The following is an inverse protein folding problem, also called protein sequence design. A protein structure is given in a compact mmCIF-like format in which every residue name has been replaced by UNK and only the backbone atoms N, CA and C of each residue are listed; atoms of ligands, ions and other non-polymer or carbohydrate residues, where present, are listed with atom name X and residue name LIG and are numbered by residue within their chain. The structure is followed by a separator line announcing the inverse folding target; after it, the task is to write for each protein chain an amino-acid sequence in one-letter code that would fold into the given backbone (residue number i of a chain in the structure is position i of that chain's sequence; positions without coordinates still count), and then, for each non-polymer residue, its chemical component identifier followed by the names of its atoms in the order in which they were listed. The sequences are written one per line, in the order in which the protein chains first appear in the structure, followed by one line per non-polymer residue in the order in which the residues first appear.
data_IF_146816556128
#
_entry.id   IF_146816556128
#
_cell.length_a   1.000
_cell.length_b   1.000
_cell.length_c   1.000
_cell.angle_alpha   90.00
_cell.angle_beta   90.00
_cell.angle_gamma   90.00
#
_symmetry.space_group_name_H-M   'P 1'
#
loop_
_entity.id
_entity.type
_entity.pdbx_description
1 polymer ?
#
# COMPACT_ATOMS: atom_id res chain seq x y z
N UNK A 1 -15.05 14.84 14.68
CA UNK A 1 -15.43 13.98 15.20
C UNK A 1 -14.33 12.83 16.16
N UNK A 2 -13.76 13.08 17.46
CA UNK A 2 -12.62 12.83 17.98
C UNK A 2 -13.14 11.36 18.16
N UNK A 3 -12.20 10.64 17.65
CA UNK A 3 -12.68 9.31 18.12
C UNK A 3 -11.61 8.64 19.30
N UNK A 4 -11.97 8.27 20.10
CA UNK A 4 -11.35 7.33 21.50
C UNK A 4 -10.58 6.58 20.65
N UNK A 5 -9.00 6.47 21.74
CA UNK A 5 -7.81 6.11 21.13
C UNK A 5 -7.82 4.76 21.51
N UNK A 6 -7.86 3.85 20.30
CA UNK A 6 -7.89 2.43 20.14
C UNK A 6 -6.78 1.83 21.31
N UNK A 7 -7.20 1.63 22.39
CA UNK A 7 -6.27 1.49 22.99
C UNK A 7 -5.21 0.24 22.43
N UNK A 8 -5.62 -1.19 21.87
CA UNK A 8 -5.20 -1.83 21.44
C UNK A 8 -4.73 -1.93 19.93
N UNK A 9 -5.45 -1.14 19.25
CA UNK A 9 -4.19 -1.20 17.82
C UNK A 9 -3.54 -0.19 17.31
N UNK A 10 -3.92 1.10 17.69
CA UNK A 10 -3.65 2.05 17.66
C UNK A 10 -2.26 1.91 18.49
N UNK A 11 -2.32 1.73 19.89
CA UNK A 11 -1.41 1.64 21.00
C UNK A 11 -0.05 0.75 20.80
N UNK A 12 -0.28 -0.42 19.99
CA UNK A 12 0.58 -1.22 19.74
C UNK A 12 1.92 -0.70 18.75
N UNK A 13 0.84 0.06 17.43
CA UNK A 13 1.71 0.71 16.86
C UNK A 13 2.69 2.02 17.16
N UNK A 14 1.97 2.88 17.86
CA UNK A 14 2.77 3.95 18.57
C UNK A 14 4.17 3.37 19.42
N UNK A 15 3.53 2.59 20.44
CA UNK A 15 4.83 1.84 21.34
C UNK A 15 5.46 1.44 20.45
N UNK A 16 5.47 0.28 19.80
CA UNK A 16 6.99 -0.36 18.83
C UNK A 16 7.47 0.79 17.91
N UNK A 17 6.48 1.88 17.34
CA UNK A 17 7.45 2.93 17.05
C UNK A 17 8.47 3.62 17.84
N UNK A 18 8.11 4.10 19.48
CA UNK A 18 9.14 4.79 20.69
C UNK A 18 9.55 3.81 20.73
N UNK A 19 9.39 2.28 21.03
CA UNK A 19 11.01 1.23 20.97
C UNK A 19 11.76 1.16 20.33
N UNK A 20 11.23 1.67 18.62
CA UNK A 20 12.41 2.02 18.16
C UNK A 20 13.23 3.13 17.81
N UNK A 21 12.87 4.31 18.48
CA UNK A 21 13.18 5.46 18.58
C UNK A 21 14.53 4.99 19.77
N UNK A 22 14.49 4.49 20.70
CA UNK A 22 14.93 4.14 22.03
C UNK A 22 15.93 2.60 21.31
N UNK A 23 16.40 2.78 19.86
CA UNK A 23 16.92 1.57 19.14
C UNK A 23 16.63 0.24 19.61
N UNK A 24 15.40 -0.26 19.36
CA UNK A 24 15.37 -1.21 19.39
C UNK A 24 14.67 -2.08 18.46
N UNK A 25 15.04 -3.23 18.07
CA UNK A 25 14.97 -3.79 16.70
C UNK A 25 13.20 -4.54 16.61
N UNK A 26 12.70 -4.65 15.90
CA UNK A 26 11.01 -5.60 15.35
C UNK A 26 11.57 -7.00 15.80
N UNK A 27 10.93 -8.00 16.06
CA UNK A 27 11.19 -9.54 16.36
C UNK A 27 12.30 -9.79 16.97
N UNK A 28 13.49 -9.00 17.37
CA UNK A 28 14.83 -9.20 18.18
C UNK A 28 14.43 -8.86 19.28
N UNK A 29 14.34 -7.73 20.12
CA UNK A 29 14.31 -7.08 21.01
C UNK A 29 12.91 -6.81 21.72
N UNK A 30 11.31 -6.68 20.47
CA UNK A 30 10.41 -6.90 20.98
C UNK A 30 9.41 -7.79 19.96
N UNK A 31 8.51 -8.59 20.30
CA UNK A 31 7.35 -9.19 19.67
C UNK A 31 6.47 -8.35 18.91
N UNK A 32 6.08 -8.70 17.62
CA UNK A 32 4.98 -7.99 16.86
C UNK A 32 4.56 -9.04 16.00
N UNK A 33 3.22 -8.78 15.54
CA UNK A 33 2.55 -10.23 15.31
C UNK A 33 2.31 -9.07 13.22
N UNK A 34 2.55 -7.64 13.48
CA UNK A 34 2.47 -7.26 12.39
C UNK A 34 3.97 -6.66 11.72
N UNK A 35 4.08 -6.94 10.33
CA UNK A 35 4.83 -6.21 9.78
C UNK A 35 5.57 -4.85 10.32
N UNK A 36 7.35 -5.12 9.87
CA UNK A 36 8.02 -3.82 10.15
C UNK A 36 7.81 -2.60 9.75
N UNK A 37 7.63 -2.61 8.28
CA UNK A 37 7.53 -0.93 8.06
C UNK A 37 6.55 0.22 8.58
N UNK A 38 5.22 -0.48 9.00
CA UNK A 38 4.73 0.50 9.91
C UNK A 38 5.34 1.01 10.83
N UNK A 39 5.93 -0.10 11.52
CA UNK A 39 6.66 0.50 13.00
C UNK A 39 7.73 1.84 12.35
N UNK A 40 8.73 1.66 11.83
CA UNK A 40 9.74 2.09 11.28
C UNK A 40 9.43 3.34 10.46
N UNK A 41 7.88 3.61 9.53
CA UNK A 41 7.49 4.52 8.99
C UNK A 41 7.29 5.41 10.36
N UNK A 42 6.45 5.14 11.20
CA UNK A 42 6.26 5.99 12.41
C UNK A 42 6.89 6.36 13.07
N UNK A 43 7.69 5.81 13.36
CA UNK A 43 9.39 5.65 14.13
C UNK A 43 9.80 7.42 13.66
N UNK A 44 9.92 7.04 12.33
CA UNK A 44 10.91 8.28 11.36
C UNK A 44 10.22 9.56 11.57
N UNK A 45 8.38 9.19 11.41
CA UNK A 45 7.59 10.16 11.69
C UNK A 45 7.87 10.81 12.53
N UNK A 46 7.70 10.07 14.17
CA UNK A 46 7.91 10.71 15.39
C UNK A 46 9.69 11.22 15.62
N UNK A 47 10.33 11.14 14.81
CA UNK A 47 11.91 11.68 15.13
C UNK A 47 11.61 12.94 14.72
N UNK A 48 10.83 13.12 13.49
CA UNK A 48 10.99 15.16 13.08
C UNK A 48 9.44 15.41 13.47
N UNK A 49 8.62 15.40 13.92
CA UNK A 49 7.14 15.89 14.65
C UNK A 49 6.90 15.81 15.92
N UNK A 50 7.88 14.65 16.46
CA UNK A 50 7.29 14.40 17.78
C UNK A 50 6.51 12.65 17.91
N UNK A 51 6.84 12.65 18.75
CA UNK A 51 6.19 11.28 19.17
C UNK A 51 5.17 11.62 19.60
N UNK A 52 3.49 11.90 19.01
CA UNK A 52 2.26 12.15 19.20
C UNK A 52 1.10 11.23 18.55
N UNK A 53 0.06 11.12 19.03
CA UNK A 53 -0.97 10.64 18.08
C UNK A 53 -1.66 11.39 17.22
N UNK A 54 -1.48 12.76 17.15
CA UNK A 54 -1.53 13.26 16.16
C UNK A 54 -0.96 13.04 14.66
N UNK A 55 0.59 12.54 15.07
CA UNK A 55 1.38 12.47 13.55
C UNK A 55 0.96 11.12 13.39
N UNK A 56 0.50 9.74 14.05
CA UNK A 56 0.05 8.76 13.55
C UNK A 56 -1.39 8.96 12.88
N UNK A 57 -2.14 9.72 13.36
CA UNK A 57 -3.64 9.90 12.46
C UNK A 57 -3.15 10.67 11.54
N UNK A 58 -2.19 11.82 11.29
CA UNK A 58 -1.62 12.20 9.43
C UNK A 58 -1.03 11.60 8.78
N UNK A 59 -0.46 10.47 9.01
CA UNK A 59 0.08 9.34 8.75
C UNK A 59 -1.11 8.04 8.23
N UNK A 60 -2.25 8.04 9.24
CA UNK A 60 -3.24 7.32 8.19
C UNK A 60 -4.15 8.00 7.54
N UNK A 61 -4.39 9.36 7.60
CA UNK A 61 -5.05 9.79 6.97
C UNK A 61 -4.79 10.04 5.54
N UNK A 62 -3.14 9.96 5.51
CA UNK A 62 -2.14 10.31 4.15
C UNK A 62 -2.27 9.18 3.58
N UNK A 63 -2.60 7.46 4.16
CA UNK A 63 -2.32 6.26 3.99
C UNK A 63 -3.82 6.16 3.33
N UNK A 64 -4.88 6.68 3.64
CA UNK A 64 -6.02 6.37 3.38
C UNK A 64 -6.18 7.47 1.91
N UNK A 65 -5.75 8.14 1.76
CA UNK A 65 -5.74 9.28 0.35
C UNK A 65 -4.91 8.43 -0.41
N UNK A 66 -3.69 7.93 -0.22
CA UNK A 66 -2.73 7.08 -0.87
C UNK A 66 -3.80 6.21 -1.43
N UNK A 67 -4.72 5.37 -0.89
CA UNK A 67 -5.19 4.01 -0.99
C UNK A 67 -6.31 4.62 -2.27
N UNK A 68 -7.06 5.47 -1.63
CA UNK A 68 -8.03 6.23 -2.68
C UNK A 68 -7.88 6.45 -4.00
N UNK A 69 -6.26 7.52 -4.42
CA UNK A 69 -5.84 7.67 -5.46
C UNK A 69 -5.24 6.57 -5.94
N UNK A 70 -4.83 5.79 -5.15
CA UNK A 70 -4.44 4.35 -6.27
C UNK A 70 -5.53 3.51 -6.68
N UNK A 71 -6.58 3.77 -6.45
CA UNK A 71 -7.90 2.79 -6.93
C UNK A 71 -8.37 3.85 -8.14
N UNK A 72 -8.35 4.68 -7.52
CA UNK A 72 -8.64 5.82 -9.44
C UNK A 72 -7.78 5.51 -10.59
N UNK A 73 -6.41 5.22 -9.99
CA UNK A 73 -5.62 5.08 -11.22
C UNK A 73 -5.56 4.16 -11.97
N UNK A 74 -6.13 2.47 -10.50
CA UNK A 74 -6.17 1.33 -11.82
C UNK A 74 -7.72 1.54 -12.26
N UNK A 75 -8.56 2.12 -11.65
CA UNK A 75 -9.82 2.11 -12.50
C UNK A 75 -9.65 2.97 -13.72
N UNK A 76 -9.08 4.07 -14.01
CA UNK A 76 -9.09 4.84 -15.21
C UNK A 76 -8.22 4.02 -16.70
N UNK A 77 -7.14 3.34 -15.99
CA UNK A 77 -7.10 2.37 -17.27
C UNK A 77 -7.95 1.46 -17.72
N UNK A 78 -8.67 0.47 -16.74
CA UNK A 78 -9.16 -0.20 -16.88
C UNK A 78 -11.00 0.25 -17.42
N UNK A 79 -11.37 1.61 -17.42
CA UNK A 79 -12.78 1.94 -17.97
C UNK A 79 -12.51 3.27 -17.90
N UNK A 80 -13.92 4.04 -18.11
CA UNK A 80 -14.75 5.20 -18.32
C UNK A 80 -13.66 6.44 -17.10
N UNK A 81 -13.27 7.43 -17.32
CA UNK A 81 -12.79 8.81 -16.21
C UNK A 81 -14.10 8.95 -16.04
N UNK A 82 -15.38 8.99 -16.14
CA UNK A 82 -16.41 8.92 -15.08
C UNK A 82 -16.85 7.67 -13.75
N UNK A 83 -16.50 6.63 -14.37
CA UNK A 83 -16.63 5.38 -13.54
C UNK A 83 -15.30 5.10 -12.71
N UNK A 84 -13.88 5.55 -12.97
CA UNK A 84 -12.83 6.03 -12.02
C UNK A 84 -13.11 6.78 -11.12
N UNK A 85 -13.50 8.19 -11.45
CA UNK A 85 -13.98 9.12 -10.49
C UNK A 85 -14.94 8.84 -9.40
N UNK A 86 -16.17 7.87 -10.17
CA UNK A 86 -16.90 7.10 -8.95
C UNK A 86 -16.52 6.16 -7.61
N UNK A 87 -15.78 5.35 -8.65
CA UNK A 87 -14.09 4.69 -7.84
C UNK A 87 -13.64 5.14 -6.76
N UNK A 88 -12.96 6.07 -6.62
CA UNK A 88 -12.48 7.09 -6.15
C UNK A 88 -13.59 8.29 -4.74
N UNK A 89 -14.63 8.64 -5.42
CA UNK A 89 -15.32 8.86 -4.57
C UNK A 89 -16.22 8.11 -3.55
N UNK A 90 -16.35 7.05 -3.96
CA UNK A 90 -17.37 5.76 -3.04
C UNK A 90 -16.28 5.21 -2.24
N UNK A 91 -14.62 4.98 -2.77
CA UNK A 91 -13.56 4.75 -1.67
C UNK A 91 -13.20 6.25 -0.91
N UNK A 92 -13.07 7.21 -1.27
CA UNK A 92 -13.06 8.10 -0.13
C UNK A 92 -13.93 8.16 0.65
N UNK A 93 -15.14 7.89 0.42
CA UNK A 93 -16.39 8.45 1.73
C UNK A 93 -16.08 7.07 2.31
N UNK A 94 -15.92 5.87 1.72
CA UNK A 94 -16.19 4.82 2.49
C UNK A 94 -14.99 4.39 3.47
N UNK A 95 -13.59 4.83 3.14
CA UNK A 95 -12.23 5.35 3.96
C UNK A 95 -12.73 5.93 5.22
N UNK A 96 -13.38 7.17 5.01
CA UNK A 96 -13.33 8.47 5.51
C UNK A 96 -14.17 7.90 6.92
N UNK A 97 -15.15 6.58 6.50
CA UNK A 97 -16.11 7.01 7.48
C UNK A 97 -15.60 5.52 8.48
N UNK A 98 -14.86 4.91 7.56
CA UNK A 98 -13.63 3.68 8.75
C UNK A 98 -12.99 4.02 9.90
N UNK A 99 -13.60 4.06 10.84
CA UNK A 99 -13.40 4.60 12.53
C UNK A 99 -12.11 4.00 13.10
N UNK A 100 -11.30 3.18 12.38
CA UNK A 100 -9.81 2.15 12.51
C UNK A 100 -8.49 2.88 12.76
N UNK A 101 -7.93 3.79 13.26
CA UNK A 101 -6.48 4.32 12.81
C UNK A 101 -5.53 3.30 13.24
N UNK A 102 -4.00 3.85 12.23
CA UNK A 102 -3.15 3.19 12.11
C UNK A 102 -2.75 1.66 12.15
N UNK A 103 -3.62 1.09 11.40
CA UNK A 103 -3.56 -0.63 10.57
C UNK A 103 -2.81 -0.01 9.47
N UNK A 104 -1.67 -1.12 9.04
CA UNK A 104 -1.03 -1.04 7.93
C UNK A 104 -2.00 -1.80 7.13
N UNK A 105 -3.36 -2.51 6.63
CA UNK A 105 -3.94 -3.14 5.61
C UNK A 105 -4.30 -1.70 4.66
N UNK A 106 -4.29 -0.32 4.91
CA UNK A 106 -4.41 0.70 4.03
C UNK A 106 -3.48 1.13 3.33
N UNK A 107 -1.62 0.73 3.99
CA UNK A 107 -0.82 1.19 3.21
C UNK A 107 -0.39 -0.04 2.46
N UNK A 108 -0.71 -1.34 2.73
CA UNK A 108 -0.37 -2.78 2.13
C UNK A 108 -1.49 -2.60 1.07
N UNK A 109 -2.43 -2.18 1.03
CA UNK A 109 -3.29 -2.29 -0.02
C UNK A 109 -3.11 -0.63 -0.90
N UNK A 110 -2.89 0.13 -0.77
CA UNK A 110 -1.83 1.36 -1.23
C UNK A 110 -1.15 0.83 -2.42
N UNK A 111 0.05 0.58 -2.24
CA UNK A 111 1.02 0.05 -2.42
C UNK A 111 0.72 -1.35 -3.56
N UNK A 112 -0.23 -1.86 -2.95
CA UNK A 112 -0.81 -3.07 -3.62
C UNK A 112 -1.21 -2.69 -5.04
N UNK A 113 -2.51 -1.86 -5.07
CA UNK A 113 -2.78 -1.09 -5.95
C UNK A 113 -1.71 -0.23 -6.69
N UNK A 114 -0.82 0.61 -6.61
CA UNK A 114 0.26 1.29 -7.20
C UNK A 114 0.48 0.15 -8.04
N UNK A 115 1.11 -1.20 -7.84
CA UNK A 115 2.41 -2.26 -8.36
C UNK A 115 1.18 -2.90 -9.16
N UNK A 116 -0.03 -2.99 -9.11
CA UNK A 116 -0.95 -3.33 -9.90
C UNK A 116 -1.03 -1.96 -10.93
N UNK A 117 -1.02 -0.72 -10.94
CA UNK A 117 -1.14 0.16 -11.71
C UNK A 117 -0.29 -0.27 -12.71
N UNK A 118 1.09 -0.18 -12.30
CA UNK A 118 2.25 -0.64 -13.12
C UNK A 118 2.16 -1.57 -14.10
N UNK A 119 2.10 -2.96 -13.35
CA UNK A 119 1.73 -4.14 -13.89
C UNK A 119 0.62 -3.80 -15.37
N UNK A 120 -0.31 -3.39 -15.23
CA UNK A 120 -1.19 -2.99 -16.07
C UNK A 120 -0.87 -1.84 -17.38
N UNK A 121 -0.16 -0.94 -16.45
CA UNK A 121 0.22 0.07 -17.91
C UNK A 121 1.49 -0.33 -18.10
N UNK A 122 2.14 -1.68 -17.59
CA UNK A 122 3.51 -2.13 -18.31
C UNK A 122 2.97 -3.39 -19.51
N UNK A 123 1.95 -3.73 -19.91
CA UNK A 123 0.70 -4.32 -20.83
C UNK A 123 0.38 -3.41 -21.67
N UNK A 124 0.33 -2.22 -22.02
CA UNK A 124 0.30 -1.49 -23.24
C UNK A 124 1.48 -1.52 -24.21
N UNK A 125 1.33 -1.39 -25.31
CA UNK A 125 2.67 -1.93 -26.28
C UNK A 125 3.39 -0.56 -26.59
N UNK A 126 2.37 0.67 -26.24
CA UNK A 126 3.78 1.95 -26.51
C UNK A 126 4.31 2.45 -25.70
N UNK A 127 4.57 1.48 -24.30
CA UNK A 127 4.63 1.92 -23.38
C UNK A 127 6.61 1.00 -22.44
N UNK A 128 7.00 2.01 -21.79
CA UNK A 128 8.29 1.52 -21.74
C UNK A 128 8.09 0.38 -20.67
N UNK A 129 8.11 -0.47 -21.09
CA UNK A 129 7.92 -2.32 -20.21
C UNK A 129 8.52 -2.34 -18.68
N UNK A 130 10.32 -1.86 -18.93
CA UNK A 130 11.07 -2.23 -18.05
C UNK A 130 10.77 -1.30 -16.47
N UNK A 131 10.31 0.20 -17.13
CA UNK A 131 10.60 0.98 -15.92
C UNK A 131 9.05 1.02 -14.91
N UNK A 132 8.12 0.66 -15.91
CA UNK A 132 7.06 0.40 -15.08
C UNK A 132 7.08 -1.48 -14.48
N UNK A 133 7.58 -2.13 -14.96
CA UNK A 133 8.01 -3.58 -14.09
C UNK A 133 9.04 -2.95 -13.13
N UNK A 134 10.01 -2.23 -13.00
CA UNK A 134 10.77 -2.02 -11.54
C UNK A 134 9.91 -1.62 -10.78
N UNK A 135 8.82 -0.45 -11.29
CA UNK A 135 8.08 0.52 -10.37
C UNK A 135 6.92 -0.71 -10.05
N UNK A 136 6.41 -1.23 -10.29
CA UNK A 136 5.73 -2.15 -10.10
C UNK A 136 6.54 -3.18 -8.93
N UNK A 137 7.43 -3.97 -9.00
CA UNK A 137 8.23 -4.76 -8.19
C UNK A 137 8.75 -3.80 -7.16
N UNK A 138 8.87 -2.29 -7.13
CA UNK A 138 9.24 -1.54 -5.50
C UNK A 138 8.15 -1.45 -4.90
N UNK A 139 6.39 -1.26 -5.42
CA UNK A 139 5.36 -1.21 -4.84
C UNK A 139 5.16 -2.62 -4.52
N UNK A 140 5.10 -3.53 -4.77
CA UNK A 140 5.08 -5.12 -4.27
C UNK A 140 6.36 -5.37 -3.12
N UNK A 141 7.51 -4.52 -3.16
CA UNK A 141 7.75 -4.74 -1.91
C UNK A 141 7.86 -3.84 -0.73
N UNK A 142 7.20 -2.50 -1.08
CA UNK A 142 7.06 -2.16 0.18
C UNK A 142 5.43 -2.30 0.27
N UNK A 143 4.59 -3.27 -0.36
CA UNK A 143 3.59 -3.99 -0.05
C UNK A 143 3.87 -4.75 1.53
N UNK A 144 5.43 -6.04 1.01
CA UNK A 144 5.37 -6.57 1.55
C UNK A 144 6.11 -6.07 2.87
N UNK A 145 6.42 -4.90 3.22
CA UNK A 145 7.12 -4.11 4.42
C UNK A 145 5.85 -4.10 5.18
N UNK A 146 4.95 -3.92 4.68
CA UNK A 146 3.70 -3.33 5.70
C UNK A 146 2.76 -4.54 5.97
N UNK A 147 2.58 -5.39 4.77
CA UNK A 147 1.35 -6.78 4.63
C UNK A 147 2.37 -7.93 3.84
N UNK A 148 3.35 -8.55 4.10
CA UNK A 148 3.83 -9.34 3.45
C UNK A 148 2.88 -10.88 3.26
N UNK A 149 1.89 -11.35 4.11
CA UNK A 149 0.90 -12.23 3.30
C UNK A 149 0.56 -11.61 2.09
N UNK A 150 0.01 -10.39 1.78
CA UNK A 150 -0.39 -9.30 0.52
C UNK A 150 -0.09 -9.47 -0.50
N UNK A 151 1.01 -9.34 -0.32
CA UNK A 151 2.54 -9.26 -0.46
C UNK A 151 3.08 -10.57 -1.84
N UNK A 152 2.92 -11.74 -0.92
CA UNK A 152 2.75 -12.86 -1.37
C UNK A 152 1.67 -13.19 -2.58
N UNK A 153 0.32 -12.83 -2.10
CA UNK A 153 -0.94 -12.94 -2.99
C UNK A 153 -0.25 -12.16 -4.06
N UNK A 154 0.03 -11.47 -4.34
CA UNK A 154 -0.16 -10.00 -5.34
C UNK A 154 1.20 -10.79 -6.30
N UNK A 155 2.19 -11.05 -5.72
CA UNK A 155 3.21 -11.08 -6.35
C UNK A 155 3.20 -12.51 -6.91
N UNK A 156 2.07 -13.42 -6.62
CA UNK A 156 1.74 -14.91 -7.36
C UNK A 156 0.85 -14.46 -8.64
N UNK A 157 -0.28 -13.73 -8.36
CA UNK A 157 -0.66 -12.77 -9.31
C UNK A 157 -0.48 -12.17 -10.22
N UNK A 158 0.33 -11.57 -10.25
CA UNK A 158 0.98 -10.40 -11.19
C UNK A 158 2.11 -11.34 -12.36
N UNK A 159 3.11 -12.34 -11.37
CA UNK A 159 3.87 -13.21 -12.17
C UNK A 159 2.68 -14.09 -13.07
N UNK A 160 1.82 -14.69 -12.47
CA UNK A 160 0.70 -15.32 -13.23
C UNK A 160 0.21 -14.33 -14.33
N UNK A 161 -0.21 -13.08 -14.74
CA UNK A 161 -0.27 -12.34 -15.62
C UNK A 161 0.89 -12.20 -16.31
N UNK A 162 1.92 -11.65 -16.08
CA UNK A 162 3.19 -11.71 -17.12
C UNK A 162 3.43 -12.64 -18.00
N UNK A 163 3.12 -13.99 -17.35
CA UNK A 163 3.69 -15.28 -17.33
C UNK A 163 2.14 -15.20 -18.77
N UNK A 164 1.31 -15.50 -18.74
CA UNK A 164 0.07 -15.50 -19.26
C UNK A 164 -0.05 -14.42 -20.55
N UNK A 165 0.45 -12.96 -20.33
CA UNK A 165 0.95 -12.09 -21.34
C UNK A 165 1.78 -12.10 -22.41
N UNK A 166 3.15 -12.70 -21.55
CA UNK A 166 4.10 -13.22 -22.26
C UNK A 166 3.98 -14.81 -23.64
N UNK A 167 2.93 -15.12 -23.08
CA UNK A 167 2.88 -16.10 -24.19
C UNK A 167 1.60 -15.91 -24.90
N UNK A 168 0.59 -15.01 -24.94
CA UNK A 168 -0.24 -14.72 -26.04
C UNK A 168 0.41 -14.03 -26.86
N UNK A 169 1.94 -13.03 -26.64
CA UNK A 169 2.55 -12.01 -27.66
C UNK A 169 3.51 -13.03 -28.63
N UNK A 170 3.58 -14.17 -28.08
CA UNK A 170 4.60 -15.49 -28.96
C UNK A 170 3.17 -16.11 -29.86
N UNK A 171 2.05 -16.16 -29.45
CA UNK A 171 1.35 -17.22 -30.31
C UNK A 171 0.75 -16.17 -31.41
N UNK A 172 0.99 -14.95 -31.38
CA UNK A 172 0.49 -13.98 -32.68
C UNK A 172 0.90 -14.29 -33.48
N UNK A 173 0.91 -14.34 -34.78
CA UNK A 173 1.80 -14.79 -35.68
C UNK A 173 2.40 -13.03 -36.49
N UNK A 174 3.54 -13.56 -37.17
CA UNK A 174 4.00 -11.79 -37.46
C UNK A 174 3.33 -11.59 -38.64
N UNK A 175 2.12 -11.26 -39.13
CA UNK A 175 1.78 -10.76 -40.22
C UNK A 175 2.48 -9.70 -40.33
#
# INVERSE_FOLDING_TARGET
MFASLNIYDEGIIVYGATRILQGELPYRDFWTQYSPGQFYTLAGLFSIFGTTIMVERWWDVTSRALLSISLYLVAAQLSSRITALLVWALGAIWLAYYGFFGYPIFQGLAFSFLSIYFVLRSLEEQRPLRRDLIAAGLFLGLTALFRHDMAIYLAVAEVIVLIAFAWSRRSEPQS
#
